data_IF_911439187956
#
_entry.id   IF_911439187956
#
_cell.length_a   1.000
_cell.length_b   1.000
_cell.length_c   1.000
_cell.angle_alpha   90.00
_cell.angle_beta   90.00
_cell.angle_gamma   90.00
#
_symmetry.space_group_name_H-M   'P 1'
#
loop_
_entity.id
_entity.type
_entity.pdbx_description
1 polymer ?
#
# COMPACT_ATOMS: atom_id res chain seq x y z
N UNK A 1 7.16 -32.36 13.27
CA UNK A 1 7.11 -31.67 12.09
C UNK A 1 5.42 -31.78 11.87
N UNK A 2 4.66 -30.22 11.78
CA UNK A 2 3.69 -29.90 11.39
C UNK A 2 2.82 -30.18 9.75
N UNK A 3 2.34 -30.88 9.79
CA UNK A 3 1.91 -31.52 8.45
C UNK A 3 1.43 -30.36 7.95
N UNK A 4 1.93 -29.50 6.79
CA UNK A 4 1.22 -28.83 6.08
C UNK A 4 0.40 -29.28 5.33
N UNK A 5 -0.64 -28.25 5.73
CA UNK A 5 -1.94 -28.36 4.63
C UNK A 5 -1.49 -28.46 3.46
N UNK A 6 -2.42 -29.16 2.49
CA UNK A 6 -2.10 -28.80 1.08
C UNK A 6 -2.20 -27.92 -0.16
N UNK A 7 -1.51 -27.56 -0.64
CA UNK A 7 -2.51 -26.36 -1.42
C UNK A 7 -2.87 -26.33 -2.40
N UNK A 8 -4.31 -26.22 -2.34
CA UNK A 8 -5.34 -26.08 -2.88
C UNK A 8 -5.79 -25.46 -4.61
N UNK A 9 -5.16 -24.51 -4.87
CA UNK A 9 -5.16 -23.45 -6.11
C UNK A 9 -4.42 -24.86 -7.25
N UNK A 10 -4.82 -24.33 -7.92
CA UNK A 10 -4.55 -24.95 -9.09
C UNK A 10 -2.92 -25.22 -9.56
N UNK A 11 -2.97 -26.30 -9.89
CA UNK A 11 -1.07 -26.62 -10.34
C UNK A 11 -1.26 -26.40 -12.07
N UNK A 12 -0.51 -25.52 -12.36
CA UNK A 12 -0.33 -24.90 -14.13
C UNK A 12 0.59 -25.62 -14.76
N UNK A 13 0.51 -27.25 -15.11
CA UNK A 13 1.71 -27.42 -16.18
C UNK A 13 2.03 -25.69 -17.26
N UNK A 14 3.11 -25.92 -17.34
CA UNK A 14 3.51 -25.16 -18.61
C UNK A 14 4.37 -25.83 -19.80
N UNK A 15 4.19 -25.45 -21.09
CA UNK A 15 4.68 -26.44 -22.18
C UNK A 15 5.33 -24.87 -22.65
N UNK A 16 5.69 -23.55 -22.13
CA UNK A 16 6.53 -22.96 -22.59
C UNK A 16 7.63 -22.79 -22.11
N UNK A 17 9.09 -22.81 -22.78
CA UNK A 17 10.75 -22.39 -21.99
C UNK A 17 10.50 -21.07 -21.42
N UNK A 18 9.79 -20.19 -22.12
CA UNK A 18 9.69 -18.97 -20.89
C UNK A 18 8.42 -18.87 -20.14
N UNK A 19 8.98 -19.08 -19.03
CA UNK A 19 7.52 -18.89 -18.03
C UNK A 19 6.81 -17.17 -18.19
N UNK A 20 8.04 -15.96 -18.15
CA UNK A 20 8.06 -14.90 -17.76
C UNK A 20 6.50 -14.60 -19.05
N UNK A 21 6.58 -14.84 -20.25
CA UNK A 21 5.42 -14.86 -21.45
C UNK A 21 4.61 -15.68 -21.21
N UNK A 22 4.55 -17.07 -20.76
CA UNK A 22 3.49 -17.44 -20.37
C UNK A 22 2.45 -16.92 -19.29
N UNK A 23 2.99 -16.41 -18.05
CA UNK A 23 2.01 -15.45 -17.43
C UNK A 23 1.94 -14.02 -17.68
N UNK A 24 2.57 -13.29 -18.47
CA UNK A 24 1.43 -12.47 -19.80
C UNK A 24 0.57 -12.75 -20.01
N UNK A 25 1.02 -14.21 -21.03
CA UNK A 25 -0.14 -14.59 -21.66
C UNK A 25 -1.74 -14.95 -21.14
N UNK A 26 -1.55 -15.30 -19.85
CA UNK A 26 -2.87 -15.48 -19.13
C UNK A 26 -3.45 -14.67 -18.12
N UNK A 27 -2.78 -13.14 -18.37
CA UNK A 27 -3.71 -11.84 -18.22
C UNK A 27 -3.14 -12.30 -16.56
N UNK A 28 -2.32 -12.72 -15.91
CA UNK A 28 -2.34 -12.04 -14.54
C UNK A 28 -1.42 -11.37 -14.16
N UNK A 29 -0.42 -10.90 -15.16
CA UNK A 29 0.43 -9.65 -14.49
C UNK A 29 -0.43 -8.30 -14.13
N UNK A 30 0.16 -7.32 -13.68
CA UNK A 30 0.49 -5.86 -13.85
C UNK A 30 0.51 -5.27 -15.24
N UNK A 31 1.39 -6.03 -16.36
CA UNK A 31 2.16 -5.72 -17.31
C UNK A 31 3.42 -5.85 -16.94
N UNK A 32 4.28 -6.01 -15.70
CA UNK A 32 5.25 -6.05 -15.35
C UNK A 32 6.11 -7.65 -15.70
N UNK A 33 6.77 -8.12 -15.64
CA UNK A 33 7.40 -9.16 -15.22
C UNK A 33 7.30 -9.93 -13.93
N UNK A 34 6.04 -10.92 -13.84
CA UNK A 34 6.28 -11.68 -12.37
C UNK A 34 7.17 -12.64 -12.27
N UNK A 35 7.35 -13.02 -11.08
CA UNK A 35 8.07 -14.16 -10.41
C UNK A 35 7.07 -15.40 -10.37
N UNK A 36 7.74 -16.60 -11.09
CA UNK A 36 6.49 -17.79 -11.39
C UNK A 36 6.51 -18.19 -9.55
N UNK A 37 4.67 -18.78 -8.93
CA UNK A 37 4.71 -18.73 -7.66
C UNK A 37 4.55 -20.41 -7.70
N UNK A 38 6.28 -20.96 -7.83
CA UNK A 38 6.20 -22.74 -7.15
C UNK A 38 5.77 -22.88 -6.01
N UNK A 39 5.36 -24.30 -5.79
CA UNK A 39 4.78 -24.65 -5.01
C UNK A 39 6.13 -24.25 -3.31
N UNK A 40 7.46 -24.51 -3.32
CA UNK A 40 8.22 -23.96 -2.82
C UNK A 40 8.57 -22.44 -2.40
N UNK A 41 8.34 -21.85 -3.09
CA UNK A 41 8.36 -20.03 -3.04
C UNK A 41 6.38 -19.85 -2.72
N UNK A 42 5.67 -20.61 -2.69
CA UNK A 42 4.28 -20.39 -1.81
C UNK A 42 4.67 -20.74 -0.87
N UNK A 43 5.29 -22.70 -0.10
CA UNK A 43 5.58 -22.73 0.65
C UNK A 43 6.26 -21.84 1.49
N UNK A 44 7.24 -20.92 1.36
CA UNK A 44 8.38 -20.84 2.29
C UNK A 44 7.30 -19.01 2.12
N UNK A 45 6.49 -18.74 1.62
CA UNK A 45 5.54 -17.78 2.15
C UNK A 45 4.77 -17.97 3.11
N UNK A 46 4.17 -19.16 3.14
CA UNK A 46 3.25 -19.36 4.46
C UNK A 46 3.91 -19.93 5.48
N UNK A 47 4.92 -20.20 5.62
CA UNK A 47 5.60 -20.64 6.75
C UNK A 47 6.27 -19.18 7.20
N UNK A 48 6.22 -17.85 6.93
CA UNK A 48 6.33 -16.88 7.43
C UNK A 48 5.10 -16.31 7.94
N UNK A 49 4.23 -16.92 8.45
CA UNK A 49 3.09 -16.30 9.47
C UNK A 49 2.52 -17.73 9.80
N UNK A 50 1.71 -17.62 11.08
CA UNK A 50 1.33 -19.22 11.79
C UNK A 50 -0.51 -18.40 11.46
N UNK A 51 -0.73 -19.04 10.14
CA UNK A 51 -2.34 -19.13 9.71
C UNK A 51 -2.59 -20.43 8.94
N UNK A 52 -3.57 -20.54 9.03
CA UNK A 52 -4.12 -21.72 7.99
C UNK A 52 -4.26 -20.93 6.75
N UNK A 53 -3.50 -21.82 5.40
CA UNK A 53 -3.31 -21.39 3.78
C UNK A 53 -4.44 -21.28 3.52
N UNK A 54 -5.88 -21.93 4.23
CA UNK A 54 -7.26 -22.08 3.75
C UNK A 54 -7.85 -20.84 4.25
N UNK A 55 -7.35 -20.09 5.25
CA UNK A 55 -8.01 -19.31 6.29
C UNK A 55 -8.61 -17.96 4.91
N UNK A 56 -10.02 -17.36 4.95
CA UNK A 56 -10.07 -16.63 3.62
C UNK A 56 -10.25 -14.90 5.40
N UNK A 57 -8.99 -14.56 4.41
CA UNK A 57 -8.81 -12.79 4.99
C UNK A 57 -9.76 -12.20 4.82
N UNK A 58 -10.54 -11.86 3.64
CA UNK A 58 -11.26 -11.23 2.87
C UNK A 58 -12.00 -11.50 1.86
N UNK A 59 -13.19 -10.93 1.68
CA UNK A 59 -13.61 -10.50 -0.11
C UNK A 59 -13.06 -9.37 -0.99
N UNK A 60 -12.12 -9.90 -1.96
CA UNK A 60 -11.35 -8.73 -2.74
C UNK A 60 -12.23 -8.44 -3.66
N UNK A 61 -12.62 -6.95 -3.64
CA UNK A 61 -13.37 -6.20 -4.46
C UNK A 61 -12.54 -5.84 -5.47
N UNK A 62 -12.92 -6.02 -6.59
CA UNK A 62 -14.35 -5.71 -7.33
C UNK A 62 -15.58 -7.39 -7.24
N UNK A 63 -14.99 -8.60 -7.72
CA UNK A 63 -15.34 -9.43 -7.81
C UNK A 63 -15.46 -10.33 -6.80
N UNK A 64 -15.72 -9.20 -5.35
CA UNK A 64 -15.81 -10.39 -4.45
C UNK A 64 -15.08 -11.88 -4.44
N UNK A 65 -13.54 -11.73 -4.97
CA UNK A 65 -12.90 -13.42 -4.70
C UNK A 65 -12.71 -13.30 -3.35
N UNK A 66 -12.68 -14.68 -3.03
CA UNK A 66 -12.11 -15.25 -1.59
C UNK A 66 -10.72 -15.61 -1.25
N UNK A 67 -10.29 -13.90 -1.03
CA UNK A 67 -8.70 -14.03 -0.54
C UNK A 67 -8.26 -15.44 0.43
N UNK A 68 -7.89 -16.57 0.39
CA UNK A 68 -7.25 -16.97 1.13
C UNK A 68 -5.50 -16.51 1.47
N UNK A 69 -5.23 -16.82 2.44
CA UNK A 69 -3.98 -16.91 3.04
C UNK A 69 -2.75 -17.76 1.63
N UNK A 70 -3.10 -18.70 1.25
CA UNK A 70 -2.61 -19.75 -0.01
C UNK A 70 -2.67 -18.08 -1.36
N UNK A 71 -3.57 -17.16 -1.70
CA UNK A 71 -3.89 -17.13 -2.69
C UNK A 71 -2.96 -15.53 -2.67
N UNK A 72 -2.96 -14.96 -1.29
CA UNK A 72 -2.17 -13.76 -0.99
C UNK A 72 -0.88 -14.59 -1.03
N UNK A 73 -0.76 -15.17 -0.50
CA UNK A 73 0.70 -15.49 -0.53
C UNK A 73 1.73 -15.99 -2.28
N UNK A 74 0.44 -16.98 -3.05
CA UNK A 74 0.91 -16.97 -4.79
C UNK A 74 1.05 -15.53 -5.13
N UNK A 75 0.28 -14.61 -4.59
CA UNK A 75 0.63 -12.79 -5.64
C UNK A 75 1.84 -12.39 -4.72
N UNK A 76 2.23 -12.78 -3.65
CA UNK A 76 3.66 -12.17 -2.59
C UNK A 76 4.23 -12.52 -3.72
N UNK A 77 4.89 -14.11 -3.81
CA UNK A 77 5.62 -14.03 -4.70
C UNK A 77 5.46 -13.73 -6.40
N UNK A 78 4.48 -13.49 -6.95
CA UNK A 78 4.60 -13.28 -7.69
C UNK A 78 4.90 -11.32 -8.28
N UNK A 79 5.02 -10.93 -7.02
CA UNK A 79 5.28 -9.43 -6.95
C UNK A 79 6.87 -9.55 -6.68
N UNK A 80 7.35 -10.48 -6.08
CA UNK A 80 8.86 -10.95 -5.74
C UNK A 80 9.02 -10.41 -3.93
N UNK A 81 7.88 -10.32 -3.14
CA UNK A 81 8.35 -10.49 -2.42
C UNK A 81 8.89 -10.87 -1.80
N UNK A 82 9.68 -10.85 -0.31
CA UNK A 82 9.88 -11.51 0.40
C UNK A 82 9.48 -11.97 1.08
N UNK A 83 9.80 -13.78 2.02
CA UNK A 83 9.07 -13.97 3.07
C UNK A 83 8.79 -13.44 4.18
N UNK A 84 9.70 -12.26 5.25
CA UNK A 84 9.65 -11.74 5.98
C UNK A 84 8.76 -10.53 5.81
N UNK A 85 8.45 -10.21 4.33
CA UNK A 85 7.32 -9.12 4.33
C UNK A 85 6.23 -9.45 4.26
N UNK A 86 5.65 -10.83 3.94
CA UNK A 86 4.67 -12.20 4.48
C UNK A 86 3.41 -11.13 5.06
N UNK A 87 3.70 -10.72 6.33
CA UNK A 87 2.78 -10.53 7.10
C UNK A 87 2.14 -9.29 7.12
N UNK A 88 3.08 -8.26 6.53
CA UNK A 88 2.84 -6.53 6.60
C UNK A 88 1.48 -7.60 5.45
N UNK A 89 1.70 -7.93 3.98
CA UNK A 89 1.02 -8.05 3.18
C UNK A 89 -0.80 -8.48 3.63
N UNK A 90 -0.41 -9.65 4.50
CA UNK A 90 -1.52 -10.19 5.01
C UNK A 90 -2.41 -8.91 6.01
N UNK A 91 -2.11 -8.17 6.68
CA UNK A 91 -2.38 -7.32 7.30
C UNK A 91 -2.93 -6.55 6.69
N UNK A 92 -2.25 -5.68 5.30
CA UNK A 92 -2.74 -4.90 4.28
C UNK A 92 -4.33 -5.36 3.56
N UNK A 93 -3.99 -6.76 3.41
CA UNK A 93 -5.20 -7.53 3.05
C UNK A 93 -6.48 -7.29 3.88
N UNK A 94 -6.29 -7.72 4.63
CA UNK A 94 -7.21 -7.94 5.77
C UNK A 94 -8.03 -6.13 5.76
N UNK A 95 -7.03 -5.14 6.11
CA UNK A 95 -7.66 -3.77 6.19
C UNK A 95 -7.83 -3.46 4.62
N UNK A 96 -7.97 -4.10 3.49
CA UNK A 96 -8.35 -3.42 1.88
C UNK A 96 -9.66 -4.48 2.18
N UNK A 97 -10.01 -4.93 2.67
CA UNK A 97 -11.18 -5.79 2.79
C UNK A 97 -12.56 -5.68 3.61
N UNK A 98 -11.87 -4.54 3.99
CA UNK A 98 -12.87 -3.82 5.66
C UNK A 98 -13.90 -2.95 5.02
N UNK A 99 -14.71 -3.11 4.89
CA UNK A 99 -16.43 -2.44 4.53
C UNK A 99 -15.78 -0.91 4.34
N UNK A 100 -15.17 -0.20 5.53
CA UNK A 100 -15.16 1.02 5.35
C UNK A 100 -13.70 1.44 4.70
N UNK A 101 -12.88 0.41 4.14
CA UNK A 101 -12.37 1.30 3.11
C UNK A 101 -12.67 0.88 1.56
N UNK A 102 -14.05 0.54 1.13
CA UNK A 102 -14.65 -0.13 0.16
C UNK A 102 -13.62 0.09 -1.02
N UNK A 103 -12.97 -0.83 -0.89
CA UNK A 103 -11.88 -1.09 -2.19
C UNK A 103 -12.76 -1.52 -3.46
N UNK A 104 -13.99 -1.69 -3.27
CA UNK A 104 -14.78 -2.08 -4.49
C UNK A 104 -15.00 -0.48 -5.72
N UNK A 105 -15.56 0.56 -4.57
CA UNK A 105 -15.66 2.10 -4.76
C UNK A 105 -14.64 2.45 -5.73
N UNK A 106 -13.12 2.13 -5.35
CA UNK A 106 -12.12 2.73 -5.40
C UNK A 106 -11.26 1.88 -6.75
N UNK A 107 -11.87 0.80 -7.22
CA UNK A 107 -11.29 0.09 -8.32
C UNK A 107 -11.96 0.22 -9.54
N UNK A 108 -13.62 0.59 -9.57
CA UNK A 108 -14.55 0.90 -10.41
C UNK A 108 -15.03 2.66 -10.53
N UNK A 109 -14.23 3.27 -10.03
CA UNK A 109 -14.09 4.94 -10.13
C UNK A 109 -14.00 5.08 -11.78
N UNK A 110 -13.72 6.42 -12.04
CA UNK A 110 -13.29 7.18 -13.15
C UNK A 110 -11.96 7.68 -12.98
N UNK A 111 -12.19 7.81 -11.39
CA UNK A 111 -10.67 8.43 -11.11
C UNK A 111 -9.76 7.26 -10.75
N UNK A 112 -8.29 7.84 -10.61
CA UNK A 112 -7.37 6.62 -10.19
C UNK A 112 -7.26 6.50 -8.95
N UNK A 113 -8.00 5.99 -8.21
CA UNK A 113 -7.43 6.10 -6.74
C UNK A 113 -6.49 4.68 -6.84
N UNK A 114 -6.05 4.72 -6.02
CA UNK A 114 -5.04 2.94 -5.03
C UNK A 114 -5.15 3.42 -3.91
N UNK A 115 -4.65 1.96 -3.56
CA UNK A 115 -4.13 1.46 -1.73
C UNK A 115 -2.76 2.57 -1.61
N UNK A 116 -2.76 3.44 -0.81
CA UNK A 116 -1.46 3.67 -0.48
C UNK A 116 -0.85 2.70 0.95
N UNK A 117 -0.35 2.36 1.43
CA UNK A 117 -0.07 1.56 2.57
C UNK A 117 1.08 2.34 3.24
N UNK A 118 0.60 2.56 4.41
CA UNK A 118 1.34 3.46 5.40
C UNK A 118 1.58 2.09 6.23
N UNK A 119 3.13 1.71 6.53
CA UNK A 119 4.05 0.61 7.42
C UNK A 119 4.40 1.42 8.50
N UNK A 120 4.33 1.49 10.05
CA UNK A 120 4.50 1.66 11.16
C UNK A 120 4.42 1.21 11.83
N UNK A 121 5.55 1.27 13.11
CA UNK A 121 6.40 0.43 14.60
C UNK A 121 7.55 -0.33 14.17
N UNK A 122 7.94 -1.48 14.91
CA UNK A 122 9.34 -1.84 14.76
C UNK A 122 9.78 -2.76 13.33
N UNK A 123 8.60 -3.27 12.98
CA UNK A 123 8.62 -3.96 11.51
C UNK A 123 9.17 -3.19 10.59
N UNK A 124 9.23 -2.15 10.30
CA UNK A 124 9.79 -0.99 9.05
C UNK A 124 11.29 -1.57 9.08
N UNK A 125 11.98 -1.38 10.40
CA UNK A 125 13.00 -1.66 10.44
C UNK A 125 13.93 -3.13 9.91
N UNK A 126 13.02 -3.90 10.64
CA UNK A 126 13.03 -5.58 10.82
C UNK A 126 13.29 -5.75 9.19
N UNK A 127 12.19 -5.27 8.58
CA UNK A 127 12.35 -5.71 7.10
C UNK A 127 13.09 -5.11 5.88
N UNK A 128 13.47 -3.44 6.26
CA UNK A 128 14.05 -2.84 6.13
C UNK A 128 12.84 -2.00 4.90
N UNK A 129 11.60 -1.69 5.20
CA UNK A 129 10.78 -0.58 4.86
C UNK A 129 11.69 1.06 4.70
N UNK A 130 11.77 1.74 3.54
CA UNK A 130 12.09 2.95 3.32
C UNK A 130 11.41 3.88 3.83
N UNK A 131 12.30 4.60 4.80
CA UNK A 131 10.94 5.66 5.66
C UNK A 131 11.52 7.23 5.55
N UNK A 132 13.02 7.00 4.85
CA UNK A 132 13.74 8.44 4.67
C UNK A 132 13.81 9.01 2.73
N UNK A 133 14.79 9.41 2.47
CA UNK A 133 14.78 10.02 1.12
C UNK A 133 13.74 9.21 0.09
N UNK A 134 12.89 9.54 -0.63
CA UNK A 134 12.94 9.04 -1.77
C UNK A 134 12.09 7.82 -1.38
N UNK A 135 10.71 8.22 -0.05
CA UNK A 135 10.23 7.55 0.82
C UNK A 135 9.10 6.54 -0.29
N UNK A 136 8.45 7.21 -1.28
CA UNK A 136 7.61 6.48 -1.91
C UNK A 136 8.06 6.42 -3.61
N UNK A 137 9.47 6.49 -3.48
CA UNK A 137 10.01 6.06 -4.74
C UNK A 137 10.74 4.57 -5.09
N UNK A 138 11.50 4.21 -5.71
CA UNK A 138 12.10 3.66 -6.12
C UNK A 138 13.02 2.62 -5.25
N UNK A 139 13.71 1.84 -5.40
CA UNK A 139 15.27 1.85 -4.65
C UNK A 139 15.13 0.44 -3.24
N UNK A 140 14.11 0.32 -3.11
CA UNK A 140 13.83 -0.63 -2.03
C UNK A 140 12.89 -1.71 -2.39
N UNK A 141 13.28 -2.72 -2.09
CA UNK A 141 12.58 -4.16 -2.29
C UNK A 141 10.97 -3.90 -1.86
N UNK A 142 11.26 -4.16 0.08
CA UNK A 142 9.82 -3.72 0.64
C UNK A 142 8.66 -3.34 0.44
N UNK A 143 9.19 -1.42 0.44
CA UNK A 143 7.72 -1.14 -0.22
C UNK A 143 7.58 -1.20 -1.61
N UNK A 144 8.50 -1.38 -2.84
CA UNK A 144 8.25 -2.10 -4.43
C UNK A 144 7.18 -2.87 -4.11
N UNK A 145 7.40 -4.16 -3.62
CA UNK A 145 7.01 -5.28 -3.57
C UNK A 145 5.98 -5.53 -2.70
N UNK A 146 6.14 -5.14 -1.39
CA UNK A 146 4.51 -5.43 -0.60
C UNK A 146 3.53 -4.29 -1.14
N UNK A 147 3.58 -3.16 -2.25
CA UNK A 147 2.55 -2.26 -2.73
C UNK A 147 2.53 -2.90 -3.99
N UNK A 148 3.16 -3.78 -5.36
CA UNK A 148 3.02 -4.54 -6.12
C UNK A 148 2.00 -5.51 -5.69
N UNK A 149 2.46 -6.11 -4.35
CA UNK A 149 1.34 -7.44 -4.09
C UNK A 149 0.17 -7.42 -3.86
N UNK A 150 -0.04 -5.97 -3.08
CA UNK A 150 -1.72 -5.45 -2.80
C UNK A 150 -1.97 -5.08 -4.36
N UNK A 151 -1.52 -4.53 -5.12
CA UNK A 151 -1.90 -4.61 -6.87
C UNK A 151 -2.41 -6.05 -7.41
N UNK A 152 -1.51 -6.76 -7.51
CA UNK A 152 -1.33 -8.24 -8.09
C UNK A 152 -2.72 -8.91 -7.42
N UNK A 153 -3.20 -8.92 -6.11
CA UNK A 153 -4.26 -9.25 -5.42
C UNK A 153 -5.24 -8.71 -5.90
N UNK A 154 -5.36 -7.34 -6.03
CA UNK A 154 -6.71 -6.60 -6.64
C UNK A 154 -6.96 -6.89 -7.87
N UNK A 155 -5.90 -7.16 -8.45
CA UNK A 155 -5.97 -7.67 -10.24
C UNK A 155 -6.56 -9.01 -9.92
N UNK A 156 -5.58 -10.24 -9.62
CA UNK A 156 -6.13 -11.48 -9.79
C UNK A 156 -7.06 -12.30 -8.99
N UNK A 157 -7.52 -11.28 -7.89
CA UNK A 157 -8.12 -12.26 -7.02
C UNK A 157 -10.00 -11.17 -6.82
N UNK A 158 -9.44 -10.02 -6.98
CA UNK A 158 -10.64 -8.42 -7.56
C UNK A 158 -11.11 -8.58 -8.59
N UNK A 159 -10.27 -9.09 -9.80
CA UNK A 159 -10.47 -9.06 -10.98
C UNK A 159 -10.91 -7.42 -11.37
N UNK A 160 -10.11 -6.52 -11.00
CA UNK A 160 -9.49 -5.09 -11.19
C UNK A 160 -8.59 -4.79 -12.34
N UNK A 161 -8.75 -5.79 -13.69
CA UNK A 161 -8.57 -5.25 -14.46
C UNK A 161 -8.56 -4.21 -15.70
N UNK A 162 -7.29 -3.49 -16.38
CA UNK A 162 -7.62 -2.24 -17.01
C UNK A 162 -8.69 -2.59 -18.52
N UNK A 163 -9.25 -1.60 -18.77
CA UNK A 163 -10.25 -1.40 -19.68
C UNK A 163 -11.67 -2.30 -19.43
N UNK A 164 -11.32 -3.59 -18.94
CA UNK A 164 -12.51 -4.77 -18.23
C UNK A 164 -13.30 -4.09 -17.08
N UNK A 165 -13.04 -4.29 -15.78
CA UNK A 165 -13.86 -3.28 -14.61
C UNK A 165 -13.10 -2.58 -14.10
N UNK A 166 -12.43 -2.43 -14.02
CA UNK A 166 -10.89 -0.95 -13.59
C UNK A 166 -11.51 0.30 -14.58
N UNK A 167 -11.99 0.80 -13.91
CA UNK A 167 -12.49 2.12 -14.85
C UNK A 167 -12.16 3.52 -14.80
N UNK A 168 -11.02 3.48 -14.37
CA UNK A 168 -9.47 4.69 -14.08
C UNK A 168 -9.53 5.23 -15.53
N UNK A 169 -9.65 6.38 -15.51
CA UNK A 169 -9.32 6.78 -17.45
C UNK A 169 -8.34 7.67 -17.79
N UNK A 170 -7.19 7.57 -16.52
CA UNK A 170 -5.89 8.09 -17.23
C UNK A 170 -4.53 7.31 -16.44
N UNK A 171 -5.21 6.13 -15.27
CA UNK A 171 -4.35 5.75 -14.29
C UNK A 171 -3.48 6.84 -13.95
N UNK A 172 -2.07 5.82 -13.14
CA UNK A 172 -0.78 6.85 -12.77
C UNK A 172 -0.18 5.84 -12.35
N UNK A 173 1.09 6.23 -12.12
CA UNK A 173 2.39 5.08 -11.37
C UNK A 173 2.33 4.74 -10.55
N UNK A 174 1.92 5.33 -9.39
CA UNK A 174 1.56 4.80 -8.15
C UNK A 174 0.68 3.58 -8.05
N UNK A 175 0.26 3.29 -9.15
CA UNK A 175 -0.98 1.99 -9.31
C UNK A 175 -0.17 0.66 -9.37
N UNK A 176 1.05 0.75 -9.65
CA UNK A 176 2.08 -0.16 -9.56
C UNK A 176 2.35 -0.72 -8.46
N UNK A 177 2.65 0.30 -7.47
CA UNK A 177 3.57 0.13 -6.27
C UNK A 177 3.15 2.04 -5.29
N UNK A 178 2.28 1.43 -4.25
CA UNK A 178 2.01 2.58 -3.42
C UNK A 178 2.41 2.34 -1.88
N UNK A 179 3.62 2.21 -1.16
CA UNK A 179 3.75 2.08 -0.25
C UNK A 179 5.13 2.65 0.65
N UNK A 180 4.80 3.14 2.00
CA UNK A 180 6.01 3.83 2.51
C UNK A 180 5.92 3.56 4.21
N UNK A 181 6.89 3.46 4.72
CA UNK A 181 7.33 3.50 6.26
C UNK A 181 7.15 4.81 6.74
N UNK A 182 6.93 5.30 8.36
CA UNK A 182 6.41 6.42 8.48
C UNK A 182 7.96 7.40 8.87
N UNK A 183 9.10 6.73 9.18
CA UNK A 183 10.57 7.96 9.71
C UNK A 183 9.79 8.61 10.89
N UNK A 184 9.40 7.02 11.87
CA UNK A 184 8.94 7.35 13.24
C UNK A 184 10.48 8.22 14.20
N UNK A 185 11.42 7.95 13.82
CA UNK A 185 12.70 8.32 14.63
C UNK A 185 13.46 10.04 14.02
N UNK A 186 13.21 10.19 12.74
CA UNK A 186 13.17 12.24 12.07
C UNK A 186 12.05 13.02 12.72
N UNK A 187 10.31 12.38 12.60
CA UNK A 187 9.25 12.75 13.28
C UNK A 187 9.55 13.48 14.35
N UNK A 188 9.19 14.56 14.89
CA UNK A 188 8.95 15.33 15.98
C UNK A 188 7.32 15.41 16.83
N UNK A 189 6.68 14.17 15.89
CA UNK A 189 5.75 13.85 16.78
C UNK A 189 5.24 12.40 16.84
N UNK A 190 4.55 12.22 17.76
CA UNK A 190 4.23 10.51 18.28
C UNK A 190 4.11 9.94 16.90
N UNK A 191 4.31 8.52 16.60
CA UNK A 191 3.53 7.71 15.28
C UNK A 191 2.94 7.73 15.07
N UNK A 192 2.12 7.82 13.74
CA UNK A 192 0.76 7.73 13.20
C UNK A 192 0.13 6.13 13.98
N UNK A 193 0.53 5.44 14.16
CA UNK A 193 -0.70 3.96 14.73
C UNK A 193 -0.24 4.42 16.15
N UNK A 194 0.73 4.90 17.13
CA UNK A 194 0.60 5.57 18.58
C UNK A 194 -0.54 6.37 18.37
N UNK A 195 -0.53 7.33 17.67
CA UNK A 195 -2.05 8.51 17.55
C UNK A 195 -3.21 7.65 17.43
N UNK A 196 -3.31 6.69 16.54
CA UNK A 196 -3.93 6.18 16.90
C UNK A 196 -4.57 4.54 17.55
N UNK A 197 -3.66 4.59 19.05
CA UNK A 197 -4.04 4.05 19.98
C UNK A 197 -3.16 3.07 19.96
N UNK A 198 -2.36 2.64 19.23
CA UNK A 198 -1.81 1.32 19.18
C UNK A 198 -0.60 1.86 19.73
N UNK A 199 0.18 0.56 20.88
CA UNK A 199 1.36 0.49 21.39
C UNK A 199 2.43 0.72 20.80
N UNK A 200 3.83 1.67 21.20
CA UNK A 200 4.26 1.93 20.47
C UNK A 200 5.39 0.75 19.55
N UNK A 201 5.35 -0.60 20.31
CA UNK A 201 6.01 -1.78 19.72
C UNK A 201 5.41 -2.46 18.76
N UNK A 202 3.76 -2.08 18.44
CA UNK A 202 2.87 -3.13 17.94
C UNK A 202 3.19 -2.33 16.37
N UNK A 203 3.29 -3.13 15.87
CA UNK A 203 3.29 -2.97 14.29
C UNK A 203 2.52 -2.65 13.55
N UNK A 204 2.30 -1.81 12.82
CA UNK A 204 0.52 -1.94 11.81
C UNK A 204 0.74 -0.77 10.85
N UNK A 205 -0.22 -1.78 9.45
CA UNK A 205 -0.37 -1.23 8.72
C UNK A 205 -1.61 -0.09 8.46
N UNK A 206 -1.98 1.04 7.99
CA UNK A 206 -2.83 1.89 7.31
C UNK A 206 -2.57 2.11 6.25
N UNK A 207 -4.26 1.60 5.89
CA UNK A 207 -4.79 2.06 4.16
C UNK A 207 -5.51 3.49 3.89
N UNK A 208 -5.04 4.16 2.72
CA UNK A 208 -5.33 4.88 2.42
C UNK A 208 -5.82 5.31 0.79
N UNK A 209 -7.05 5.43 0.85
CA UNK A 209 -7.26 5.75 -0.93
C UNK A 209 -7.21 7.20 -1.74
N UNK A 210 -5.83 6.73 -1.97
CA UNK A 210 -4.95 8.05 -2.96
C UNK A 210 -5.06 7.79 -4.38
N UNK A 211 -4.73 9.14 -4.75
CA UNK A 211 -4.37 9.02 -6.34
C UNK A 211 -2.38 9.33 -6.04
N UNK A 212 -2.33 9.79 -7.40
CA UNK A 212 -0.55 10.13 -7.69
C UNK A 212 -0.19 11.15 -6.54
N UNK A 213 0.86 10.80 -5.94
CA UNK A 213 1.43 12.23 -5.11
C UNK A 213 1.79 12.99 -6.13
N UNK A 214 0.74 14.47 -5.41
CA UNK A 214 1.36 15.95 -5.72
C UNK A 214 2.86 16.23 -4.82
N UNK A 215 4.04 16.69 -5.44
CA UNK A 215 4.68 17.41 -4.81
C UNK A 215 4.80 18.84 -4.56
N UNK A 216 5.07 18.68 -3.10
CA UNK A 216 4.66 20.81 -3.07
C UNK A 216 6.10 20.84 -3.00
N UNK A 217 6.76 22.23 -3.15
CA UNK A 217 8.13 22.74 -2.92
C UNK A 217 7.92 24.09 -2.13
N UNK A 218 8.21 24.31 -0.71
CA UNK A 218 8.31 25.35 0.07
C UNK A 218 9.74 25.64 0.24
N UNK A 219 10.46 26.51 0.26
CA UNK A 219 11.69 27.00 0.93
C UNK A 219 11.63 28.38 1.39
N UNK A 220 10.68 28.94 1.24
CA UNK A 220 10.32 30.26 1.82
C UNK A 220 10.44 30.02 3.08
N UNK A 221 9.11 29.49 3.76
CA UNK A 221 8.17 29.38 4.89
C UNK A 221 9.19 29.51 5.91
N UNK A 222 9.07 29.98 6.78
CA UNK A 222 10.04 30.25 8.20
C UNK A 222 9.27 30.01 9.37
N UNK A 223 7.99 29.97 9.26
CA UNK A 223 7.37 30.04 10.37
C UNK A 223 6.17 28.77 10.07
N UNK A 224 5.52 27.78 11.21
CA UNK A 224 4.47 26.77 10.97
C UNK A 224 3.22 27.80 10.45
N UNK A 225 2.69 29.25 10.66
CA UNK A 225 1.46 29.31 9.74
C UNK A 225 1.94 30.13 8.11
N UNK A 226 3.33 30.25 8.18
CA UNK A 226 3.30 30.54 6.51
C UNK A 226 3.04 29.27 5.36
N UNK A 227 3.95 28.03 6.37
CA UNK A 227 4.12 26.95 5.91
C UNK A 227 2.94 26.02 5.77
N UNK A 228 1.75 26.21 6.85
CA UNK A 228 0.74 25.65 6.58
C UNK A 228 0.16 26.11 5.43
N UNK A 229 -0.43 27.76 5.64
CA UNK A 229 -1.12 28.81 4.31
C UNK A 229 -0.31 28.13 2.90
N UNK A 230 -0.09 27.75 2.80
CA UNK A 230 1.34 27.28 1.68
C UNK A 230 0.95 25.94 0.99
N UNK A 231 1.24 25.17 2.09
CA UNK A 231 0.09 23.93 1.88
C UNK A 231 -1.15 23.59 1.91
N UNK A 232 -1.67 24.43 2.44
CA UNK A 232 -3.45 24.19 2.17
C UNK A 232 -3.95 25.27 1.30
N UNK A 233 -3.40 25.98 0.77
CA UNK A 233 -3.41 26.75 -0.64
C UNK A 233 -3.41 25.84 -1.63
N UNK A 234 -1.98 24.99 -1.57
CA UNK A 234 -1.87 24.32 -2.81
C UNK A 234 -2.87 22.65 -2.44
N UNK A 235 -3.31 22.49 -1.40
CA UNK A 235 -4.29 21.24 -1.03
C UNK A 235 -5.56 21.76 -2.23
N UNK A 236 -6.03 22.93 -2.44
CA UNK A 236 -6.86 23.34 -2.80
C UNK A 236 -7.19 22.73 -4.68
N UNK A 237 -6.06 22.45 -5.49
CA UNK A 237 -5.67 21.63 -6.47
C UNK A 237 -5.45 19.92 -6.48
N UNK A 238 -5.34 19.44 -5.21
CA UNK A 238 -4.87 17.70 -5.37
C UNK A 238 -6.41 17.28 -5.64
N UNK A 239 -7.39 17.57 -6.10
CA UNK A 239 -8.64 17.05 -7.26
C UNK A 239 -9.13 17.97 -7.78
N UNK A 240 -9.97 19.05 -6.94
CA UNK A 240 -10.68 20.21 -7.83
C UNK A 240 -10.77 20.97 -6.45
N UNK A 241 -10.40 22.61 -6.89
CA UNK A 241 -10.82 23.56 -5.83
C UNK A 241 -12.34 23.46 -5.46
N UNK A 242 -12.94 23.05 -6.65
CA UNK A 242 -14.90 22.81 -6.00
C UNK A 242 -14.92 21.98 -5.16
N UNK A 243 -14.27 20.74 -5.16
CA UNK A 243 -14.36 20.03 -4.42
C UNK A 243 -13.61 19.61 -2.93
N UNK A 244 -13.07 20.39 -2.99
CA UNK A 244 -11.92 20.99 -1.65
C UNK A 244 -12.54 21.71 -0.70
N UNK A 245 -13.10 21.10 0.74
CA UNK A 245 -12.27 20.49 1.54
C UNK A 245 -13.49 19.22 0.94
N UNK A 246 -14.88 19.11 0.66
CA UNK A 246 -16.58 18.87 0.54
C UNK A 246 -16.17 17.27 0.45
N UNK A 247 -15.59 16.65 -0.05
CA UNK A 247 -15.93 14.98 -0.35
C UNK A 247 -14.52 14.06 -0.19
N UNK A 248 -13.67 14.55 0.21
CA UNK A 248 -12.80 13.47 0.94
C UNK A 248 -11.70 13.48 1.59
N UNK A 249 -11.24 12.54 2.51
CA UNK A 249 -10.12 12.96 3.72
C UNK A 249 -8.62 13.48 2.64
N UNK A 250 -7.65 14.14 2.93
CA UNK A 250 -6.48 14.16 2.29
C UNK A 250 -4.88 13.84 2.94
N UNK A 251 -4.53 12.77 2.93
CA UNK A 251 -3.29 12.58 3.15
C UNK A 251 -1.99 13.44 3.03
N UNK A 252 -1.66 14.12 3.75
CA UNK A 252 0.47 14.93 4.02
C UNK A 252 1.05 14.36 4.64
N UNK A 253 2.23 13.87 3.37
CA UNK A 253 3.06 14.10 3.92
C UNK A 253 4.45 14.25 4.21
N UNK A 254 4.97 14.89 5.48
CA UNK A 254 6.03 16.25 5.32
C UNK A 254 7.00 15.35 5.31
N UNK A 255 7.82 16.06 4.74
CA UNK A 255 9.69 15.97 4.77
C UNK A 255 9.83 16.20 6.57
N UNK A 256 11.19 15.66 7.26
CA UNK A 256 11.57 16.24 8.43
C UNK A 256 11.53 17.91 8.25
N UNK A 257 12.39 18.05 7.75
CA UNK A 257 12.49 19.71 7.34
C UNK A 257 11.03 20.77 8.16
N UNK A 258 9.93 20.10 7.08
CA UNK A 258 8.61 21.43 7.19
C UNK A 258 8.15 20.65 8.69
N UNK A 259 8.55 18.96 9.02
CA UNK A 259 7.56 18.93 10.45
C UNK A 259 8.66 19.40 11.52
N UNK A 260 9.60 19.50 11.29
CA UNK A 260 10.83 20.80 12.52
C UNK A 260 10.46 22.37 12.21
N UNK A 261 9.97 22.78 11.44
CA UNK A 261 9.46 24.15 11.16
C UNK A 261 8.23 23.97 12.11
N UNK A 262 7.18 23.23 11.56
CA UNK A 262 5.81 23.22 12.63
C UNK A 262 6.59 23.12 14.31
N UNK A 263 7.18 22.15 14.37
CA UNK A 263 7.39 21.87 15.78
C UNK A 263 7.99 22.89 16.84
N UNK A 264 8.82 23.40 15.97
CA UNK A 264 10.22 24.37 16.60
C UNK A 264 8.74 25.61 17.01
N UNK A 265 7.25 26.13 16.31
CA UNK A 265 6.26 26.90 16.43
C UNK A 265 5.55 25.99 17.38
N UNK A 266 6.20 25.08 17.85
CA UNK A 266 4.75 24.16 19.14
C UNK A 266 4.08 23.58 18.38
N UNK A 267 3.50 23.35 17.13
CA UNK A 267 2.40 23.26 16.60
C UNK A 267 2.68 21.45 16.39
N UNK A 268 1.37 20.55 17.02
CA UNK A 268 0.99 19.36 17.17
C UNK A 268 0.51 18.93 15.21
N UNK A 269 0.51 17.67 14.88
CA UNK A 269 -0.77 17.14 13.87
C UNK A 269 -2.38 17.87 14.38
N UNK A 270 -2.25 17.86 15.30
CA UNK A 270 -3.88 18.73 15.43
C UNK A 270 -3.96 20.11 14.88
N UNK A 271 -3.01 20.67 15.15
CA UNK A 271 -2.77 22.29 15.01
C UNK A 271 -3.01 22.71 13.64
N UNK A 272 -2.08 21.44 13.14
CA UNK A 272 -1.78 21.12 11.46
C UNK A 272 -2.83 21.23 10.71
N UNK A 273 -3.85 20.08 11.33
CA UNK A 273 -4.87 19.29 10.72
C UNK A 273 -6.42 20.40 10.91
N UNK A 274 -6.16 21.52 12.19
CA UNK A 274 -7.70 22.60 12.50
C UNK A 274 -6.97 23.87 11.35
N UNK A 275 -5.90 24.14 11.26
CA UNK A 275 -5.46 24.92 10.09
C UNK A 275 -6.00 25.15 8.86
N UNK A 276 -5.57 23.50 7.96
CA UNK A 276 -5.74 23.63 7.17
C UNK A 276 -7.39 23.24 6.95
#
# INVERSE_FOLDING_TARGET
MAQTAPLQSPHLETQYDDLIEDLFARGVTDGLPVVPPTEERVQAMLDAVDRDPQEVLGMVGPNYGPASVEKVAINAVMAGCHPSFFPVVVAAVEAICEEQFALHAINVTTFSATPLTIINGPIRRQIGVNCGHNALGHGFRANATIGRAIRLIILNIGGAKPQEICKATLGHPAQFTFCVGEDEEESPWEPLHVERGFRPEQSTVTLFGGHSPFQINDHASRTAEQLALSLGWTMTSVWNHKNFPVFSDTALILGPEHAKTFAQDGWSKNDIRQFL
#
